data_IF_271383086278
#
_entry.id   IF_271383086278
#
_cell.length_a   1.000
_cell.length_b   1.000
_cell.length_c   1.000
_cell.angle_alpha   90.00
_cell.angle_beta   90.00
_cell.angle_gamma   90.00
#
_symmetry.space_group_name_H-M   'P 1'
#
loop_
_entity.id
_entity.type
_entity.pdbx_description
1 polymer ?
#
# COMPACT_ATOMS: atom_id res chain seq x y z
N UNK A 1 9.08 22.59 -59.96
CA UNK A 1 8.14 22.65 -58.55
C UNK A 1 8.62 21.95 -57.11
N UNK A 2 9.50 23.32 -56.37
CA UNK A 2 10.33 23.07 -55.10
C UNK A 2 8.75 22.90 -54.05
N UNK A 3 9.23 21.98 -53.79
CA UNK A 3 8.62 22.25 -51.87
C UNK A 3 9.23 22.87 -51.03
N UNK A 4 8.47 23.68 -50.77
CA UNK A 4 9.42 24.56 -49.37
C UNK A 4 8.77 23.89 -48.20
N UNK A 5 10.08 22.98 -47.61
CA UNK A 5 9.97 22.70 -46.13
C UNK A 5 9.28 23.48 -45.09
N UNK A 6 8.12 23.74 -44.63
CA UNK A 6 7.41 24.11 -43.87
C UNK A 6 8.05 24.10 -42.22
N UNK A 7 9.71 24.36 -42.41
CA UNK A 7 10.25 24.50 -40.46
C UNK A 7 8.69 25.10 -39.55
N UNK A 8 8.93 24.66 -38.59
CA UNK A 8 8.16 25.16 -37.56
C UNK A 8 8.12 26.32 -36.92
N UNK A 9 6.82 27.05 -36.62
CA UNK A 9 6.85 28.18 -36.11
C UNK A 9 7.09 28.52 -34.64
N UNK A 10 7.51 29.19 -33.89
CA UNK A 10 7.82 29.62 -32.72
C UNK A 10 6.12 29.71 -32.04
N UNK A 11 5.43 30.23 -32.79
CA UNK A 11 3.97 30.11 -32.24
C UNK A 11 3.46 28.70 -32.19
N UNK A 12 3.56 27.78 -33.49
CA UNK A 12 3.24 26.41 -33.27
C UNK A 12 3.75 25.61 -32.26
N UNK A 13 4.75 25.83 -31.29
CA UNK A 13 5.74 25.25 -30.82
C UNK A 13 4.97 25.55 -29.36
N UNK A 14 4.11 27.24 -29.00
CA UNK A 14 3.66 27.59 -27.92
C UNK A 14 2.31 26.82 -27.49
N UNK A 15 1.38 26.49 -28.59
CA UNK A 15 0.48 26.06 -28.95
C UNK A 15 0.91 25.11 -28.32
N UNK A 16 1.48 24.34 -29.17
CA UNK A 16 1.65 22.60 -28.56
C UNK A 16 1.79 22.81 -27.25
N UNK A 17 3.03 23.03 -26.72
CA UNK A 17 3.40 23.03 -25.07
C UNK A 17 2.02 23.92 -24.35
N UNK A 18 1.21 24.68 -24.71
CA UNK A 18 -0.46 24.83 -24.15
C UNK A 18 -0.94 24.21 -23.92
N UNK A 19 -1.44 23.12 -25.41
CA UNK A 19 -2.26 22.36 -25.08
C UNK A 19 -1.84 21.26 -24.27
N UNK A 20 -0.86 20.52 -24.85
CA UNK A 20 0.45 19.27 -23.72
C UNK A 20 0.21 20.06 -22.15
N UNK A 21 0.16 20.79 -21.58
CA UNK A 21 0.41 21.42 -20.07
C UNK A 21 -1.32 21.12 -19.90
N UNK A 22 -2.15 22.02 -20.79
CA UNK A 22 -3.43 21.52 -20.38
C UNK A 22 -3.47 19.63 -19.84
N UNK A 23 -3.51 18.75 -21.01
CA UNK A 23 -3.68 17.67 -21.04
C UNK A 23 -3.06 16.69 -19.66
N UNK A 24 -1.24 17.66 -19.59
CA UNK A 24 -1.37 16.88 -18.44
C UNK A 24 -1.84 17.67 -16.96
N UNK A 25 -2.10 18.47 -16.72
CA UNK A 25 -2.77 19.32 -15.54
C UNK A 25 -4.01 18.42 -15.59
N UNK A 26 -5.37 17.68 -16.46
CA UNK A 26 -5.98 16.81 -16.22
C UNK A 26 -5.74 15.35 -16.22
N UNK A 27 -4.29 14.87 -16.41
CA UNK A 27 -4.08 13.62 -16.99
C UNK A 27 -3.03 13.00 -15.53
N UNK A 28 -2.39 13.82 -15.11
CA UNK A 28 -1.47 13.71 -13.45
C UNK A 28 -2.27 13.31 -12.29
N UNK A 29 -3.40 14.12 -12.17
CA UNK A 29 -3.92 13.89 -10.61
C UNK A 29 -4.55 12.21 -10.42
N UNK A 30 -5.33 11.47 -11.26
CA UNK A 30 -5.57 10.17 -11.12
C UNK A 30 -4.66 8.94 -10.65
N UNK A 31 -3.49 9.21 -10.77
CA UNK A 31 -2.29 8.61 -10.42
C UNK A 31 -1.94 8.77 -9.36
N UNK A 32 -2.23 9.90 -9.13
CA UNK A 32 -1.53 9.93 -7.45
C UNK A 32 -2.41 9.70 -6.10
N UNK A 33 -3.98 9.47 -6.48
CA UNK A 33 -5.19 9.00 -6.24
C UNK A 33 -5.08 7.87 -5.92
N UNK A 34 -4.40 6.86 -7.35
CA UNK A 34 -4.34 5.24 -7.16
C UNK A 34 -3.36 4.95 -6.07
N UNK A 35 -2.31 5.89 -5.65
CA UNK A 35 -1.65 5.24 -4.74
C UNK A 35 -1.74 4.83 -3.13
N UNK A 36 -3.33 6.05 -3.06
CA UNK A 36 -3.88 5.82 -1.72
C UNK A 36 -4.38 4.59 -1.48
N UNK A 37 -5.03 4.01 -2.60
CA UNK A 37 -6.48 3.12 -2.14
C UNK A 37 -5.10 1.48 -2.87
N UNK A 38 -4.35 1.33 -3.52
CA UNK A 38 -3.29 0.55 -3.63
C UNK A 38 -3.14 0.40 -2.41
N UNK A 39 -2.63 1.42 -1.71
CA UNK A 39 -1.40 1.31 -0.52
C UNK A 39 -2.45 0.43 1.09
N UNK A 40 -3.93 1.02 0.82
CA UNK A 40 -5.26 0.16 1.86
C UNK A 40 -4.88 -1.27 1.52
N UNK A 41 -5.41 -1.42 0.12
CA UNK A 41 -5.35 -2.57 -0.23
C UNK A 41 -4.14 -3.96 -0.14
N UNK A 42 -3.05 -3.27 -0.53
CA UNK A 42 -2.21 -4.42 0.07
C UNK A 42 -1.53 -4.01 1.65
N UNK A 43 -2.21 -3.36 2.05
CA UNK A 43 -2.14 -3.56 3.70
C UNK A 43 -3.16 -4.65 4.30
N UNK A 44 -4.59 -4.49 3.32
CA UNK A 44 -5.49 -5.84 3.83
C UNK A 44 -4.56 -7.06 3.46
N UNK A 45 -4.70 -7.28 2.18
CA UNK A 45 -4.01 -8.34 1.76
C UNK A 45 -2.81 -9.30 2.64
N UNK A 46 -2.18 -8.13 3.45
CA UNK A 46 -0.93 -8.46 3.92
C UNK A 46 -1.24 -9.06 5.40
N UNK A 47 -2.25 -8.45 5.83
CA UNK A 47 -2.95 -8.58 7.09
C UNK A 47 -3.54 -10.17 7.04
N UNK A 48 -4.23 -9.65 5.40
CA UNK A 48 -4.64 -11.59 5.65
C UNK A 48 -3.77 -12.35 5.55
N UNK A 49 -3.45 -12.57 5.04
CA UNK A 49 -1.95 -13.21 4.73
C UNK A 49 -1.39 -14.00 6.34
N UNK A 50 -0.85 -12.50 7.29
CA UNK A 50 -0.61 -13.01 8.67
C UNK A 50 -1.63 -13.64 9.43
N UNK A 51 -2.84 -13.54 9.15
CA UNK A 51 -3.72 -14.26 9.74
C UNK A 51 -4.35 -15.18 9.21
N UNK A 52 -3.88 -15.71 7.86
CA UNK A 52 -4.10 -17.11 7.35
C UNK A 52 -2.66 -18.29 7.90
N UNK A 53 -1.67 -17.60 8.51
CA UNK A 53 -0.97 -17.90 8.32
C UNK A 53 -0.86 -18.35 10.26
N UNK A 54 -1.49 -17.12 10.87
CA UNK A 54 -1.99 -17.53 12.46
C UNK A 54 -2.30 -18.58 12.56
N UNK A 55 -3.59 -19.21 11.66
CA UNK A 55 -4.57 -19.89 11.41
C UNK A 55 -3.92 -21.22 11.70
N UNK A 56 -3.33 -21.24 10.22
CA UNK A 56 -2.46 -22.54 9.94
C UNK A 56 -1.35 -23.20 11.17
N UNK A 57 -0.73 -22.02 12.26
CA UNK A 57 0.10 -22.48 13.06
C UNK A 57 -0.62 -22.98 14.54
N UNK A 58 -1.37 -22.49 14.28
CA UNK A 58 -2.99 -22.98 15.66
C UNK A 58 -3.47 -24.04 15.21
N UNK A 59 -3.75 -24.56 13.70
CA UNK A 59 -4.18 -26.07 13.75
C UNK A 59 -3.02 -26.84 14.01
N UNK A 60 -1.84 -26.73 13.11
CA UNK A 60 -0.94 -27.42 13.08
C UNK A 60 -0.14 -28.08 14.30
N UNK A 61 -0.10 -26.91 15.61
CA UNK A 61 0.02 -27.24 17.17
C UNK A 61 -0.73 -27.45 17.65
N UNK A 62 -2.17 -27.30 17.34
CA UNK A 62 -3.11 -27.34 18.29
C UNK A 62 -2.83 -26.16 19.53
N UNK A 63 -2.70 -25.16 19.19
CA UNK A 63 -2.45 -24.72 20.04
C UNK A 63 -3.36 -22.94 20.10
N UNK A 64 -3.48 -21.98 20.93
CA UNK A 64 -4.34 -21.05 20.76
C UNK A 64 -2.92 -19.82 19.75
N UNK A 65 -3.13 -19.05 18.90
CA UNK A 65 -2.53 -18.25 18.55
C UNK A 65 -3.03 -17.04 18.59
N UNK A 66 -2.55 -15.79 18.58
CA UNK A 66 -3.09 -14.51 18.43
C UNK A 66 -2.19 -13.51 17.54
N UNK A 67 -2.60 -12.71 16.80
CA UNK A 67 -1.65 -11.90 16.40
C UNK A 67 -1.79 -10.11 17.12
N UNK A 68 -0.61 -9.63 17.80
CA UNK A 68 -0.80 -8.68 18.48
C UNK A 68 -0.39 -7.15 17.34
N UNK A 69 -1.02 -6.45 17.41
CA UNK A 69 -0.72 -4.99 17.50
C UNK A 69 -0.05 -3.96 18.15
N UNK A 70 1.16 -3.72 17.85
CA UNK A 70 2.01 -3.13 18.60
C UNK A 70 2.39 -1.87 17.58
N UNK A 71 2.20 -0.38 18.44
CA UNK A 71 2.09 0.78 17.73
C UNK A 71 3.25 1.47 18.88
N UNK A 72 4.51 1.97 17.89
CA UNK A 72 5.88 2.46 18.59
C UNK A 72 5.61 4.01 18.88
N UNK A 73 6.09 4.41 19.54
CA UNK A 73 5.81 5.98 20.03
C UNK A 73 5.93 7.10 18.64
N UNK A 74 6.11 6.72 17.62
CA UNK A 74 6.25 7.40 16.09
C UNK A 74 4.98 7.08 15.45
N UNK A 75 3.86 6.17 16.23
CA UNK A 75 2.52 6.07 15.69
C UNK A 75 2.91 4.72 14.45
N UNK A 76 3.78 3.71 13.99
CA UNK A 76 3.95 2.94 13.35
C UNK A 76 3.27 1.76 14.21
N UNK A 77 2.30 0.88 13.23
CA UNK A 77 2.12 -0.13 13.99
C UNK A 77 2.76 -1.32 13.14
N UNK A 78 3.49 -2.23 14.18
CA UNK A 78 3.96 -3.47 14.12
C UNK A 78 3.20 -4.58 14.21
N UNK A 79 3.41 -6.05 13.80
CA UNK A 79 2.59 -7.03 14.47
C UNK A 79 3.30 -7.79 14.45
N UNK A 80 3.22 -8.87 15.78
CA UNK A 80 3.88 -9.86 16.05
C UNK A 80 3.10 -11.23 16.72
N UNK A 81 2.94 -12.31 15.95
CA UNK A 81 2.19 -13.60 16.22
C UNK A 81 3.07 -14.07 17.66
N UNK A 82 1.67 -14.52 18.69
CA UNK A 82 1.60 -14.69 19.75
C UNK A 82 1.43 -16.59 20.21
N UNK A 83 1.87 -17.56 20.74
CA UNK A 83 1.67 -18.92 20.80
C UNK A 83 1.66 -19.15 22.14
N UNK A 84 -0.16 -18.91 22.95
CA UNK A 84 -0.40 -19.62 23.89
C UNK A 84 1.00 -20.98 24.26
N UNK A 85 1.30 -20.74 24.96
CA UNK A 85 2.48 -21.66 25.89
C UNK A 85 1.73 -22.67 26.76
N UNK A 86 0.85 -21.32 27.76
CA UNK A 86 0.21 -22.47 29.05
C UNK A 86 -1.28 -23.50 28.89
N UNK A 87 -1.76 -22.86 27.73
CA UNK A 87 -3.29 -23.57 27.30
C UNK A 87 -4.51 -22.45 28.11
N UNK A 88 -4.09 -21.35 28.42
CA UNK A 88 -5.05 -21.12 29.45
C UNK A 88 -5.87 -19.77 28.51
N UNK A 89 -5.41 -19.95 27.17
CA UNK A 89 -6.12 -18.39 25.80
C UNK A 89 -5.18 -17.83 26.31
N UNK A 90 -5.21 -17.13 24.75
CA UNK A 90 -3.84 -15.45 24.55
C UNK A 90 -4.81 -14.45 25.25
N UNK A 91 -3.86 -13.89 26.55
CA UNK A 91 -3.88 -13.03 27.19
C UNK A 91 -3.26 -11.89 27.19
N UNK A 92 -3.91 -11.04 27.15
CA UNK A 92 -3.13 -9.54 27.25
C UNK A 92 -1.63 -9.52 28.75
N UNK A 93 -2.27 -10.48 29.65
CA UNK A 93 -1.16 -10.80 30.71
C UNK A 93 0.11 -11.47 30.28
N UNK A 94 0.23 -12.04 29.69
CA UNK A 94 0.98 -13.12 29.24
C UNK A 94 1.39 -12.71 28.07
N UNK A 95 1.13 -11.65 27.32
CA UNK A 95 1.71 -10.90 25.82
C UNK A 95 2.60 -9.94 26.76
N UNK A 96 2.57 -8.99 27.65
CA UNK A 96 3.56 -7.65 28.31
C UNK A 96 4.45 -8.63 29.12
N UNK A 97 5.37 -9.54 28.99
CA UNK A 97 6.89 -9.26 29.59
C UNK A 97 7.67 -8.58 28.77
#
# INVERSE_FOLDING_TARGET
MRASEQGFNLLELLVILAILAILLAIAAPPLFELSGDLRVRLAAQDLLGTLRLARAYAIRHSANVAVRFDEDEAGRVTFALYRDGDGDGVRNKDIAA
#
